data_IF_545401472696
#
_entry.id   IF_545401472696
#
_cell.length_a   1.000
_cell.length_b   1.000
_cell.length_c   1.000
_cell.angle_alpha   90.00
_cell.angle_beta   90.00
_cell.angle_gamma   90.00
#
_symmetry.space_group_name_H-M   'P 1'
#
loop_
_entity.id
_entity.type
_entity.pdbx_description
1 polymer ?
#
# COMPACT_ATOMS: atom_id res chain seq x y z
N UNK A 1 8.70 -5.97 3.47
CA UNK A 1 8.17 -6.34 3.97
C UNK A 1 7.00 -6.74 3.28
N UNK A 2 5.89 -7.88 3.37
CA UNK A 2 5.28 -7.87 2.87
C UNK A 2 3.61 -7.15 3.00
N UNK A 3 2.99 -6.88 2.48
CA UNK A 3 1.56 -5.94 2.29
C UNK A 3 0.37 -6.98 3.57
N UNK A 4 -0.02 -6.11 4.71
CA UNK A 4 -0.52 -6.74 5.94
C UNK A 4 -2.03 -6.78 5.32
N UNK A 5 -2.46 -6.44 4.21
CA UNK A 5 -3.43 -6.56 3.73
C UNK A 5 -3.57 -7.69 2.49
N UNK A 6 -2.79 -8.12 1.47
CA UNK A 6 -2.91 -8.62 0.18
C UNK A 6 -1.86 -9.62 0.21
N UNK A 7 -0.95 -9.78 1.24
CA UNK A 7 0.19 -10.34 1.16
C UNK A 7 1.25 -10.66 0.12
N UNK A 8 1.19 -9.29 -0.96
CA UNK A 8 1.91 -9.15 -1.63
C UNK A 8 3.32 -8.79 -1.55
N UNK A 9 3.94 -8.35 -2.24
CA UNK A 9 5.69 -8.19 -1.76
C UNK A 9 5.85 -7.03 -2.40
N UNK A 10 5.02 -6.58 -3.69
CA UNK A 10 5.39 -5.55 -4.30
C UNK A 10 5.29 -4.16 -3.57
N UNK A 11 5.63 -3.34 -2.80
CA UNK A 11 5.54 -2.22 -1.88
C UNK A 11 6.21 -1.33 -1.63
N UNK A 12 6.16 0.05 -2.46
CA UNK A 12 6.95 1.25 -2.59
C UNK A 12 6.49 2.27 -1.45
N UNK A 13 8.13 2.78 -1.08
CA UNK A 13 7.78 3.79 0.00
C UNK A 13 7.17 5.10 -0.03
N UNK A 14 6.26 5.67 0.15
CA UNK A 14 5.57 6.77 -0.09
C UNK A 14 6.28 8.34 0.37
N UNK A 15 7.73 8.81 -0.41
CA UNK A 15 8.59 9.71 -0.04
C UNK A 15 7.20 11.08 0.08
N UNK A 16 6.69 11.22 0.77
CA UNK A 16 5.67 12.51 1.14
C UNK A 16 7.04 13.72 1.49
N UNK A 17 7.87 14.12 0.47
CA UNK A 17 8.04 15.16 0.60
C UNK A 17 7.47 16.55 0.92
N UNK A 18 6.89 16.98 1.79
CA UNK A 18 6.40 18.35 2.56
C UNK A 18 7.48 18.15 4.01
N UNK A 19 7.84 19.67 3.39
CA UNK A 19 9.19 20.10 4.19
C UNK A 19 8.73 20.23 5.64
N UNK A 20 7.61 19.70 6.28
CA UNK A 20 7.23 19.94 8.08
C UNK A 20 7.54 18.28 8.25
N UNK A 21 7.83 16.82 7.44
CA UNK A 21 7.32 15.56 7.90
C UNK A 21 7.92 14.63 7.29
N UNK A 22 9.44 15.12 8.24
CA UNK A 22 10.57 14.50 8.33
C UNK A 22 10.03 13.29 9.12
N UNK A 23 9.11 12.48 8.98
CA UNK A 23 8.94 11.40 9.82
C UNK A 23 9.82 10.41 9.72
N UNK A 24 10.76 9.57 10.41
CA UNK A 24 11.17 8.63 11.11
C UNK A 24 10.72 7.26 10.18
N UNK A 25 9.63 7.19 10.16
CA UNK A 25 8.74 5.94 9.89
C UNK A 25 7.84 6.71 8.40
N UNK A 26 8.45 6.76 6.94
CA UNK A 26 7.71 7.44 6.24
C UNK A 26 6.31 5.82 5.66
N UNK A 27 5.23 6.33 5.09
CA UNK A 27 4.31 4.95 5.12
C UNK A 27 4.85 4.38 3.69
N UNK A 28 4.19 3.29 3.95
CA UNK A 28 4.28 2.33 2.45
C UNK A 28 3.30 2.46 1.80
N UNK A 29 3.15 1.95 0.76
CA UNK A 29 2.20 1.96 -0.10
C UNK A 29 1.99 0.36 -1.27
N UNK A 30 0.94 -0.94 -1.20
CA UNK A 30 1.17 -1.32 -2.10
C UNK A 30 0.53 -1.66 -3.13
N UNK A 31 1.53 -1.62 -4.56
CA UNK A 31 1.65 -1.34 -5.60
C UNK A 31 0.08 -2.43 -6.06
N UNK A 32 -0.20 -4.03 -5.33
CA UNK A 32 -1.17 -4.73 -5.55
C UNK A 32 -2.45 -4.48 -5.56
N UNK A 33 -2.63 -4.23 -4.04
CA UNK A 33 -3.93 -3.64 -4.05
C UNK A 33 -4.43 -1.93 -2.85
N UNK A 34 -3.14 -1.23 -3.47
CA UNK A 34 -3.25 0.22 -2.93
C UNK A 34 -3.27 0.11 -1.51
N UNK A 35 -3.26 -0.53 -0.45
CA UNK A 35 -3.19 -0.57 0.80
C UNK A 35 -2.12 0.92 1.12
N UNK A 36 -2.44 1.80 2.33
CA UNK A 36 -1.11 2.64 2.71
C UNK A 36 -1.09 2.59 4.83
N UNK A 37 0.20 1.94 5.08
CA UNK A 37 0.41 1.62 5.83
C UNK A 37 1.67 2.16 5.99
N UNK A 38 2.08 2.50 7.56
CA UNK A 38 3.21 2.78 8.72
C UNK A 38 3.65 1.70 9.57
N UNK A 39 4.86 1.47 9.53
CA UNK A 39 5.52 0.99 10.86
C UNK A 39 5.75 2.12 11.99
N UNK A 40 5.09 1.80 13.15
CA UNK A 40 5.99 2.57 14.34
C UNK A 40 6.48 1.92 15.10
N UNK A 41 7.35 2.65 15.84
CA UNK A 41 7.95 1.98 17.16
C UNK A 41 7.07 1.48 18.23
N UNK A 42 6.67 0.74 19.05
CA UNK A 42 6.54 -0.06 20.10
C UNK A 42 6.71 -0.35 21.05
N UNK A 43 7.47 0.52 22.40
CA UNK A 43 8.35 0.15 23.13
C UNK A 43 9.40 -1.45 22.21
N UNK A 44 9.47 -1.92 22.57
CA UNK A 44 10.37 -3.02 22.22
C UNK A 44 9.63 -3.97 20.83
N UNK A 45 8.41 -3.90 20.37
CA UNK A 45 8.60 -4.27 19.43
C UNK A 45 7.85 -3.14 18.00
N UNK A 46 7.23 -3.92 16.96
CA UNK A 46 6.74 -2.68 15.94
C UNK A 46 5.33 -3.02 15.79
N UNK A 47 4.27 -2.00 15.90
CA UNK A 47 3.18 -1.55 15.22
C UNK A 47 2.97 -1.57 13.91
N UNK A 48 2.34 -1.94 13.32
CA UNK A 48 1.60 -1.88 12.05
C UNK A 48 0.27 -0.45 12.34
N UNK A 49 0.71 0.71 11.64
CA UNK A 49 -0.55 1.36 11.67
C UNK A 49 -1.05 1.31 10.13
N UNK A 50 -2.41 0.79 9.47
CA UNK A 50 -2.74 0.67 8.39
C UNK A 50 -3.63 2.33 8.25
N UNK A 51 -3.06 3.01 7.10
CA UNK A 51 -3.84 4.50 7.02
C UNK A 51 -4.55 4.33 5.95
N UNK A 52 -4.86 3.57 5.77
CA UNK A 52 -5.46 3.12 4.04
C UNK A 52 -5.74 1.62 4.01
N UNK A 53 -7.16 1.24 3.93
CA UNK A 53 -6.99 -0.26 3.72
C UNK A 53 -6.92 -0.39 2.08
N UNK A 54 -6.10 -1.40 1.51
CA UNK A 54 -6.49 -2.23 0.46
C UNK A 54 -7.65 -2.16 -0.23
N UNK A 55 -7.85 -2.05 -0.98
CA UNK A 55 -9.57 -2.52 -2.29
C UNK A 55 -9.16 -3.86 -2.51
N UNK A 56 -9.70 -4.78 -1.77
CA UNK A 56 -9.70 -5.80 -2.87
C UNK A 56 -9.79 -5.69 -4.50
N UNK A 57 -8.53 -5.74 -5.66
CA UNK A 57 -9.26 -6.09 -6.82
C UNK A 57 -10.20 -6.33 -7.04
N UNK A 58 -11.36 -5.77 -7.81
CA UNK A 58 -12.31 -6.41 -7.79
C UNK A 58 -11.96 -6.62 -9.08
N UNK A 59 -11.08 -8.00 -9.97
CA UNK A 59 -10.56 -7.76 -11.46
C UNK A 59 -11.73 -7.38 -11.83
N UNK A 60 -11.10 -6.04 -12.94
CA UNK A 60 -11.35 -5.51 -13.64
C UNK A 60 -11.33 -6.62 -15.05
N UNK A 61 -12.54 -7.63 -15.05
CA UNK A 61 -12.37 -8.30 -16.19
C UNK A 61 -12.73 -7.09 -17.75
N UNK A 62 -11.51 -6.81 -18.36
CA UNK A 62 -11.88 -6.29 -19.26
C UNK A 62 -12.18 -7.08 -20.43
N UNK A 63 -13.11 -6.83 -20.65
CA UNK A 63 -14.21 -7.72 -21.68
C UNK A 63 -13.55 -7.60 -22.66
N UNK A 64 -12.78 -8.97 -23.52
CA UNK A 64 -11.67 -8.88 -24.31
C UNK A 64 -12.54 -8.17 -25.78
N UNK A 65 -11.79 -7.54 -26.12
CA UNK A 65 -12.95 -6.29 -27.25
C UNK A 65 -13.28 -7.30 -28.36
N UNK A 66 -14.71 -7.27 -27.73
CA UNK A 66 -15.42 -8.24 -28.64
C UNK A 66 -15.37 -7.17 -30.03
N UNK A 67 -15.61 -7.44 -31.23
CA UNK A 67 -16.32 -6.79 -32.67
C UNK A 67 -15.20 -5.31 -32.90
N UNK A 68 -14.73 -5.69 -33.43
CA UNK A 68 -14.29 -4.85 -34.98
C UNK A 68 -14.13 -5.39 -36.16
N UNK A 69 -15.53 -6.01 -36.66
CA UNK A 69 -15.53 -6.32 -38.36
C UNK A 69 -15.30 -7.44 -38.71
#
# INVERSE_FOLDING_TARGET
MKCPNCWGRDCVDVNIHSDGYASNNPPKECSACGSIWRVLPDGDGTKIDVIKEGEEKLKYDFPDNAANS
#
